data_IF_751147787643
#
_entry.id   IF_751147787643
#
_cell.length_a   1.000
_cell.length_b   1.000
_cell.length_c   1.000
_cell.angle_alpha   90.00
_cell.angle_beta   90.00
_cell.angle_gamma   90.00
#
_symmetry.space_group_name_H-M   'P 1'
#
loop_
_entity.id
_entity.type
_entity.pdbx_description
1 polymer ?
#
# COMPACT_ATOMS: atom_id res chain seq x y z
N UNK A 1 -25.94 9.03 -3.80
CA UNK A 1 -26.95 10.25 -3.39
C UNK A 1 -26.15 11.23 -3.31
N UNK A 2 -25.77 11.43 -2.09
CA UNK A 2 -24.62 12.30 -1.13
C UNK A 2 -22.81 12.87 -1.68
N UNK A 3 -23.00 12.22 -2.40
CA UNK A 3 -21.68 12.72 -3.15
C UNK A 3 -22.11 13.22 -4.31
N UNK A 4 -23.12 12.71 -5.04
CA UNK A 4 -23.25 13.60 -6.66
C UNK A 4 -23.76 15.21 -6.15
N UNK A 5 -24.22 15.36 -4.96
CA UNK A 5 -25.17 17.05 -4.04
C UNK A 5 -23.85 17.51 -3.76
N UNK A 6 -23.13 17.36 -2.72
CA UNK A 6 -21.80 17.64 -1.93
C UNK A 6 -20.58 17.93 -2.56
N UNK A 7 -20.44 16.67 -3.13
CA UNK A 7 -18.72 16.69 -3.80
C UNK A 7 -18.66 17.01 -5.33
N UNK A 8 -18.25 18.38 -5.76
CA UNK A 8 -17.68 19.22 -6.66
C UNK A 8 -16.41 18.89 -7.83
N UNK A 9 -16.58 19.08 -8.80
CA UNK A 9 -15.58 17.85 -9.97
C UNK A 9 -14.00 19.57 -9.61
N UNK A 10 -14.30 20.45 -9.15
CA UNK A 10 -13.17 21.95 -9.30
C UNK A 10 -13.57 22.52 -8.38
N UNK A 11 -12.60 23.18 -7.73
CA UNK A 11 -12.59 24.35 -6.85
C UNK A 11 -13.69 25.65 -7.18
N UNK A 12 -13.45 25.88 -8.33
CA UNK A 12 -14.64 27.20 -9.04
C UNK A 12 -16.15 27.18 -8.82
N UNK A 13 -16.54 25.30 -8.77
CA UNK A 13 -17.61 24.85 -8.20
C UNK A 13 -18.50 25.09 -7.06
N UNK A 14 -17.60 25.21 -5.97
CA UNK A 14 -17.85 25.15 -4.37
C UNK A 14 -17.92 26.38 -3.97
N UNK A 15 -19.60 26.49 -3.43
CA UNK A 15 -20.47 27.82 -2.86
C UNK A 15 -19.74 28.37 -1.42
N UNK A 16 -19.01 27.43 -0.59
CA UNK A 16 -18.77 27.52 0.79
C UNK A 16 -16.85 28.14 0.63
N UNK A 17 -16.06 28.01 -0.58
CA UNK A 17 -14.76 28.15 -0.31
C UNK A 17 -14.74 29.89 -0.87
N UNK A 18 -13.70 30.68 -0.46
CA UNK A 18 -13.77 32.24 -0.74
C UNK A 18 -13.20 32.32 -2.15
N UNK A 19 -13.35 33.35 -2.89
CA UNK A 19 -12.92 33.26 -4.06
C UNK A 19 -11.35 33.24 -3.95
N UNK A 20 -10.81 33.58 -3.04
CA UNK A 20 -9.12 34.14 -2.91
C UNK A 20 -8.68 32.58 -2.72
N UNK A 21 -9.26 31.55 -1.84
CA UNK A 21 -9.21 29.94 -1.59
C UNK A 21 -8.93 29.44 -3.08
N UNK A 22 -10.20 30.04 -3.33
CA UNK A 22 -10.34 29.35 -5.02
C UNK A 22 -8.98 29.21 -5.91
N UNK A 23 -8.64 30.75 -5.64
CA UNK A 23 -7.49 30.90 -7.09
C UNK A 23 -6.36 30.17 -6.66
N UNK A 24 -6.10 30.24 -4.69
CA UNK A 24 -5.01 30.07 -4.85
C UNK A 24 -4.64 27.91 -4.71
N UNK A 25 -5.85 27.52 -4.75
CA UNK A 25 -5.99 25.90 -4.37
C UNK A 25 -5.68 25.93 -5.87
N UNK A 26 -6.39 26.65 -7.23
CA UNK A 26 -5.92 26.32 -8.49
C UNK A 26 -4.48 26.59 -8.76
N UNK A 27 -4.26 27.76 -8.28
CA UNK A 27 -2.91 27.66 -9.05
C UNK A 27 -1.56 27.19 -8.35
N UNK A 28 -1.77 26.49 -6.69
CA UNK A 28 -1.18 25.25 -6.39
C UNK A 28 -1.41 24.03 -7.34
N UNK A 29 -2.50 23.52 -7.45
CA UNK A 29 -2.52 22.66 -8.33
C UNK A 29 -2.25 22.40 -9.78
N UNK A 30 -2.13 23.41 -10.19
CA UNK A 30 -1.66 23.94 -11.51
C UNK A 30 0.21 24.18 -11.80
N UNK A 31 0.33 24.33 -10.42
CA UNK A 31 2.19 24.34 -10.15
C UNK A 31 2.64 23.14 -10.30
N UNK A 32 1.23 21.87 -9.34
CA UNK A 32 2.09 20.64 -9.11
C UNK A 32 2.08 19.99 -10.60
N UNK A 33 1.34 20.24 -11.92
CA UNK A 33 1.39 19.55 -12.89
C UNK A 33 2.20 20.12 -14.22
N UNK A 34 3.10 21.50 -13.08
CA UNK A 34 4.34 21.57 -14.32
C UNK A 34 5.40 21.02 -13.89
N UNK A 35 5.73 20.21 -15.08
CA UNK A 35 6.91 19.34 -15.58
C UNK A 35 6.56 17.85 -15.77
N UNK A 36 5.17 17.56 -15.01
CA UNK A 36 4.85 16.09 -15.89
C UNK A 36 4.44 16.19 -16.95
N UNK A 37 5.02 14.78 -17.82
CA UNK A 37 5.53 15.34 -19.25
C UNK A 37 3.98 14.55 -20.12
N UNK A 38 3.07 15.78 -20.67
CA UNK A 38 2.07 15.73 -20.82
C UNK A 38 1.58 14.16 -21.97
N UNK A 39 0.27 13.39 -21.73
CA UNK A 39 -0.10 12.00 -21.99
C UNK A 39 -1.27 12.01 -22.84
N UNK A 40 -1.34 11.57 -24.13
CA UNK A 40 -2.39 11.65 -24.67
C UNK A 40 -3.49 11.13 -24.01
N UNK A 41 -3.52 9.64 -24.08
CA UNK A 41 -4.38 8.95 -23.87
C UNK A 41 -4.06 8.07 -22.86
N UNK A 42 -5.33 7.32 -22.00
CA UNK A 42 -5.01 5.93 -21.35
C UNK A 42 -4.03 4.81 -21.77
N UNK A 43 -4.17 4.33 -23.30
CA UNK A 43 -3.46 3.99 -23.90
C UNK A 43 -1.69 3.92 -23.77
N UNK A 44 -1.45 5.28 -23.76
CA UNK A 44 0.21 5.62 -23.51
C UNK A 44 0.21 5.45 -22.05
N UNK A 45 0.02 6.07 -21.22
CA UNK A 45 -0.41 5.73 -20.19
C UNK A 45 -0.27 4.54 -19.15
N UNK A 46 -1.32 3.57 -19.45
CA UNK A 46 -0.96 2.26 -19.34
C UNK A 46 0.59 1.73 -20.03
N UNK A 47 0.84 1.47 -21.08
CA UNK A 47 2.12 1.23 -21.80
C UNK A 47 3.22 2.13 -21.20
N UNK A 48 3.59 2.70 -20.25
CA UNK A 48 4.25 3.42 -19.11
C UNK A 48 5.01 2.26 -18.41
N UNK A 49 6.67 2.59 -18.56
CA UNK A 49 7.00 1.36 -17.72
C UNK A 49 7.10 1.68 -16.39
N UNK A 50 6.81 3.22 -15.98
CA UNK A 50 6.60 3.07 -13.89
C UNK A 50 5.10 2.47 -13.77
N UNK A 51 3.69 2.71 -14.77
CA UNK A 51 2.59 2.12 -14.64
C UNK A 51 2.99 0.92 -14.63
N UNK A 52 3.40 -0.09 -15.34
CA UNK A 52 3.38 -1.32 -15.54
C UNK A 52 4.65 -1.93 -14.15
N UNK A 53 5.44 -1.29 -13.87
CA UNK A 53 6.05 -1.78 -12.68
C UNK A 53 5.45 -1.26 -11.32
N UNK A 54 4.37 -0.63 -11.41
CA UNK A 54 3.52 -0.31 -10.13
C UNK A 54 2.80 -1.21 -10.32
N UNK A 55 1.95 -1.79 -11.07
CA UNK A 55 0.88 -2.58 -11.40
C UNK A 55 1.69 -4.25 -10.77
N UNK A 56 2.84 -4.35 -12.00
CA UNK A 56 2.78 -5.49 -10.65
C UNK A 56 4.03 -5.60 -9.65
N UNK A 57 4.33 -4.20 -8.88
CA UNK A 57 4.42 -4.15 -7.37
C UNK A 57 3.61 -4.00 -6.99
N UNK A 58 2.38 -3.44 -7.35
CA UNK A 58 1.05 -3.48 -6.31
C UNK A 58 0.48 -5.06 -6.50
N UNK A 59 0.50 -6.11 -7.52
CA UNK A 59 0.13 -7.05 -7.38
C UNK A 59 0.85 -8.05 -6.50
N UNK A 60 2.22 -7.90 -6.18
CA UNK A 60 2.92 -9.03 -5.18
C UNK A 60 2.87 -8.51 -4.15
N UNK A 61 2.59 -7.25 -3.69
CA UNK A 61 2.45 -6.90 -2.77
C UNK A 61 1.11 -7.59 -2.08
N UNK A 62 -0.12 -7.26 -2.88
CA UNK A 62 -1.23 -7.51 -2.74
C UNK A 62 -1.33 -8.99 -2.56
N UNK A 63 -1.03 -9.88 -2.86
CA UNK A 63 -0.63 -11.37 -2.88
C UNK A 63 0.10 -11.40 -1.63
N UNK A 64 1.01 -10.74 -0.68
CA UNK A 64 1.48 -10.94 0.58
C UNK A 64 0.74 -10.49 1.45
N UNK A 65 -0.09 -9.17 1.04
CA UNK A 65 -1.03 -8.70 2.25
C UNK A 65 -2.22 -9.66 2.57
N UNK A 66 -3.18 -10.09 1.17
CA UNK A 66 -4.56 -10.61 1.33
C UNK A 66 -4.03 -12.36 1.81
N UNK A 67 -2.74 -13.07 1.54
CA UNK A 67 -2.53 -13.94 2.01
C UNK A 67 -2.21 -13.91 3.76
N UNK A 68 -1.96 -12.85 4.09
CA UNK A 68 -1.81 -12.79 5.14
C UNK A 68 -3.39 -12.37 6.15
N UNK A 69 -3.91 -11.58 5.50
CA UNK A 69 -5.41 -11.31 5.85
C UNK A 69 -6.10 -12.19 6.36
N UNK A 70 -6.10 -13.46 5.11
CA UNK A 70 -7.23 -14.55 4.93
C UNK A 70 -6.87 -15.45 6.37
N UNK A 71 -5.36 -15.55 6.71
CA UNK A 71 -5.23 -16.76 7.08
C UNK A 71 -4.95 -16.53 8.77
N UNK A 72 -4.54 -15.37 8.99
CA UNK A 72 -4.02 -14.78 10.14
C UNK A 72 -5.00 -15.44 11.63
N UNK A 73 -6.15 -15.60 11.40
CA UNK A 73 -7.22 -16.24 12.52
C UNK A 73 -6.57 -17.68 12.46
N UNK A 74 -6.19 -18.37 11.18
CA UNK A 74 -5.66 -19.87 11.37
C UNK A 74 -4.78 -19.99 11.60
N UNK A 75 -3.56 -18.79 11.69
CA UNK A 75 -1.96 -18.82 12.15
C UNK A 75 -1.67 -18.73 13.91
N UNK A 76 -3.02 -17.69 14.02
CA UNK A 76 -3.29 -17.24 16.09
C UNK A 76 -3.64 -18.61 16.23
N UNK A 77 -4.63 -19.67 16.17
CA UNK A 77 -5.50 -20.43 16.04
C UNK A 77 -4.32 -21.89 16.09
N UNK A 78 -3.58 -22.19 15.42
CA UNK A 78 -2.79 -23.27 15.41
C UNK A 78 -1.36 -23.06 16.10
N UNK A 79 -1.06 -21.77 16.94
CA UNK A 79 -0.05 -21.50 17.37
C UNK A 79 -0.30 -21.75 19.23
N UNK A 80 -1.54 -21.33 19.11
CA UNK A 80 -1.89 -20.97 20.52
C UNK A 80 -2.58 -22.18 21.04
N UNK A 81 -2.06 -22.73 22.41
CA UNK A 81 -3.08 -24.00 22.91
C UNK A 81 -4.48 -23.39 23.23
N UNK A 82 -5.44 -24.17 23.08
CA UNK A 82 -6.63 -24.17 23.71
C UNK A 82 -7.34 -22.85 23.67
N UNK A 83 -6.48 -21.95 22.53
CA UNK A 83 -7.59 -20.44 22.40
C UNK A 83 -9.23 -20.43 22.16
N UNK A 84 -9.42 -20.24 22.50
CA UNK A 84 -11.38 -19.92 22.03
C UNK A 84 -11.80 -18.73 20.86
N UNK A 85 -12.46 -18.93 19.81
CA UNK A 85 -13.06 -18.44 19.01
C UNK A 85 -12.83 -16.67 19.28
N UNK A 86 -13.56 -16.41 20.56
CA UNK A 86 -13.30 -14.41 21.04
C UNK A 86 -11.68 -14.39 21.34
N UNK A 87 -11.23 -15.19 21.83
CA UNK A 87 -9.64 -15.01 22.20
C UNK A 87 -9.01 -14.76 20.54
N UNK A 88 -8.45 -15.97 19.47
CA UNK A 88 -8.35 -15.76 18.31
C UNK A 88 -9.22 -14.42 17.79
N UNK A 89 -10.10 -13.56 17.52
CA UNK A 89 -10.76 -12.71 17.42
C UNK A 89 -9.96 -11.37 17.75
N UNK A 90 -9.89 -11.19 18.93
CA UNK A 90 -9.59 -10.11 19.55
C UNK A 90 -7.70 -10.04 19.53
N UNK A 91 -6.93 -11.17 19.28
CA UNK A 91 -5.76 -11.42 18.66
C UNK A 91 -5.76 -11.17 17.63
N UNK A 92 -6.66 -11.27 16.78
CA UNK A 92 -6.41 -10.91 15.59
C UNK A 92 -6.43 -9.21 15.02
N UNK A 93 -7.54 -8.35 15.89
CA UNK A 93 -7.49 -7.24 15.59
C UNK A 93 -6.33 -6.48 15.99
N UNK A 94 -5.52 -6.71 16.91
CA UNK A 94 -4.27 -5.72 17.06
C UNK A 94 -3.38 -5.19 16.08
N UNK A 95 -3.44 -6.48 15.05
CA UNK A 95 -2.31 -6.00 13.80
C UNK A 95 -2.96 -5.12 12.95
N UNK A 96 -4.21 -5.04 12.93
CA UNK A 96 -5.16 -4.43 12.21
C UNK A 96 -5.01 -2.99 12.93
N UNK A 97 -5.33 -2.61 14.46
CA UNK A 97 -4.80 -1.38 14.91
C UNK A 97 -3.73 -1.06 14.94
N UNK A 98 -3.03 -1.67 15.09
CA UNK A 98 -1.14 -1.56 14.76
C UNK A 98 -1.18 -0.53 13.69
N UNK A 99 -1.37 -1.53 12.34
CA UNK A 99 -2.12 -1.33 11.18
C UNK A 99 -2.25 0.24 10.65
N UNK A 100 -3.09 0.61 11.33
CA UNK A 100 -4.24 1.67 11.46
C UNK A 100 -3.73 2.74 11.66
N UNK A 101 -2.46 2.67 13.01
CA UNK A 101 -1.78 3.76 13.58
C UNK A 101 -0.61 3.90 12.71
N UNK A 102 -0.02 3.07 11.92
CA UNK A 102 1.28 3.20 11.61
C UNK A 102 0.88 4.12 9.86
N UNK A 103 -0.53 3.24 9.28
CA UNK A 103 -0.41 4.05 8.60
C UNK A 103 -0.83 5.79 8.61
N UNK A 104 -0.94 6.16 9.54
CA UNK A 104 -1.54 7.44 9.67
C UNK A 104 -0.16 8.24 10.04
N UNK A 105 0.93 7.69 11.09
CA UNK A 105 2.60 8.20 11.30
C UNK A 105 2.88 8.06 9.76
N UNK A 106 3.09 7.38 9.38
CA UNK A 106 3.76 6.85 8.13
C UNK A 106 3.29 7.97 6.66
N UNK A 107 2.00 8.04 6.67
CA UNK A 107 1.86 8.73 5.70
C UNK A 107 2.12 10.42 6.14
N UNK A 108 2.02 10.55 6.99
CA UNK A 108 2.10 12.11 7.76
C UNK A 108 3.72 12.45 7.39
N UNK A 109 4.45 11.15 8.15
CA UNK A 109 5.92 11.37 7.42
C UNK A 109 6.86 11.34 6.11
N UNK A 110 5.60 10.65 5.04
CA UNK A 110 6.34 11.05 3.98
C UNK A 110 5.69 12.01 3.29
N UNK A 111 4.62 12.40 3.81
CA UNK A 111 4.25 13.82 3.31
C UNK A 111 5.05 15.02 3.76
N UNK A 112 5.75 15.22 4.91
CA UNK A 112 6.63 15.85 5.74
C UNK A 112 7.82 15.82 4.56
N UNK A 113 8.66 14.81 4.24
CA UNK A 113 9.63 14.19 4.06
C UNK A 113 9.76 14.52 2.50
N UNK A 114 8.55 14.39 1.77
CA UNK A 114 8.66 14.26 0.04
C UNK A 114 9.25 13.52 -0.51
N UNK A 115 9.68 12.18 0.21
CA UNK A 115 10.06 11.25 -0.78
C UNK A 115 9.42 10.02 -0.03
N UNK A 116 8.44 9.98 -0.88
CA UNK A 116 7.46 8.82 -1.53
C UNK A 116 7.79 7.10 -0.98
N UNK A 117 9.14 7.06 -1.84
CA UNK A 117 10.01 5.78 -1.93
C UNK A 117 10.55 5.15 -1.02
N UNK A 118 10.92 6.10 -0.03
CA UNK A 118 11.68 5.86 1.24
C UNK A 118 10.54 5.49 2.34
N UNK A 119 9.74 5.45 2.05
CA UNK A 119 8.12 5.20 2.83
C UNK A 119 7.60 3.47 2.99
N UNK A 120 7.94 3.33 1.12
CA UNK A 120 7.58 2.16 0.68
C UNK A 120 8.45 0.80 0.84
N UNK A 121 9.60 1.02 0.27
CA UNK A 121 10.26 -0.45 0.14
C UNK A 121 10.68 -0.67 1.70
N UNK A 122 11.25 -0.53 2.38
CA UNK A 122 11.68 -0.73 3.79
C UNK A 122 10.47 -1.16 4.53
N UNK A 123 9.10 -0.78 4.88
CA UNK A 123 8.29 -0.96 5.09
C UNK A 123 8.34 -2.43 5.16
N UNK A 124 8.02 -2.63 3.32
CA UNK A 124 7.91 -3.48 2.97
C UNK A 124 8.45 -4.55 3.05
N UNK A 125 9.42 -4.89 3.37
CA UNK A 125 10.74 -5.19 3.65
C UNK A 125 11.21 -5.75 5.12
N UNK A 126 10.88 -4.87 6.23
CA UNK A 126 10.24 -5.28 7.27
C UNK A 126 9.00 -6.09 7.35
N UNK A 127 7.91 -5.84 6.63
CA UNK A 127 7.05 -6.63 6.87
C UNK A 127 6.99 -8.29 6.02
N UNK A 128 8.09 -8.39 5.41
CA UNK A 128 8.51 -9.57 4.68
C UNK A 128 8.93 -10.63 5.85
N UNK A 129 10.14 -9.86 6.50
CA UNK A 129 11.34 -10.27 7.39
C UNK A 129 10.54 -10.31 8.88
N UNK A 130 9.32 -9.37 8.88
CA UNK A 130 8.90 -10.64 10.32
C UNK A 130 8.06 -11.53 9.96
N UNK A 131 7.05 -11.45 9.06
CA UNK A 131 6.14 -12.59 8.74
C UNK A 131 6.68 -13.80 8.21
N UNK A 132 7.91 -14.09 8.12
CA UNK A 132 8.81 -15.21 7.72
C UNK A 132 9.62 -15.44 9.46
N UNK A 133 10.11 -14.73 10.03
CA UNK A 133 10.31 -14.55 11.08
C UNK A 133 9.60 -15.07 12.27
N UNK A 134 8.15 -14.46 11.91
CA UNK A 134 7.05 -15.43 12.49
C UNK A 134 6.96 -16.60 12.20
N UNK A 135 6.89 -17.10 11.37
CA UNK A 135 7.24 -18.67 11.05
C UNK A 135 8.48 -19.24 11.47
N UNK A 136 9.52 -19.13 11.59
CA UNK A 136 10.91 -19.11 11.84
C UNK A 136 11.18 -19.74 13.18
N UNK A 137 10.83 -18.93 13.98
CA UNK A 137 10.36 -19.09 15.86
C UNK A 137 9.32 -19.61 16.00
N UNK A 138 8.25 -20.56 15.09
CA UNK A 138 7.28 -20.85 15.33
C UNK A 138 6.23 -21.33 16.46
N UNK A 139 5.50 -21.92 16.82
CA UNK A 139 4.79 -22.47 17.96
C UNK A 139 5.42 -22.42 19.38
N UNK A 140 6.75 -22.85 19.47
CA UNK A 140 7.09 -22.75 20.25
C UNK A 140 7.56 -21.90 21.50
N UNK A 141 7.17 -20.52 20.89
CA UNK A 141 7.37 -18.77 21.54
C UNK A 141 6.50 -18.24 20.61
N UNK A 142 4.90 -18.86 20.92
CA UNK A 142 4.18 -18.18 20.54
C UNK A 142 3.91 -17.09 20.68
N UNK A 143 4.31 -16.15 21.72
CA UNK A 143 4.54 -14.57 21.90
C UNK A 143 5.22 -13.78 21.18
N UNK A 144 6.36 -14.36 20.76
CA UNK A 144 7.15 -14.10 20.04
C UNK A 144 6.80 -13.72 18.36
N UNK A 145 6.42 -15.00 18.02
CA UNK A 145 5.77 -15.21 16.91
C UNK A 145 4.57 -14.36 16.65
N UNK A 146 3.67 -13.91 17.32
CA UNK A 146 2.51 -13.26 17.28
C UNK A 146 2.82 -11.60 17.37
N UNK A 147 3.80 -11.18 18.09
CA UNK A 147 4.21 -9.93 17.79
C UNK A 147 5.15 -9.55 16.70
N UNK A 148 5.78 -10.62 16.35
CA UNK A 148 6.09 -10.52 14.79
C UNK A 148 5.19 -10.56 13.65
N UNK A 149 4.34 -10.95 13.99
CA UNK A 149 2.82 -11.15 13.01
C UNK A 149 2.40 -9.03 13.44
N UNK A 150 2.36 -8.94 14.75
CA UNK A 150 1.97 -7.65 14.36
C UNK A 150 3.18 -6.60 13.94
N UNK A 151 3.94 -6.74 14.11
CA UNK A 151 4.62 -5.64 12.87
C UNK A 151 4.54 -6.23 11.45
N UNK A 152 4.74 -7.18 11.41
CA UNK A 152 4.68 -7.79 10.06
C UNK A 152 2.88 -7.04 9.58
N UNK A 153 1.61 -7.45 9.87
CA UNK A 153 0.64 -6.75 10.14
C UNK A 153 0.77 -5.11 9.58
N UNK A 154 1.30 -4.13 10.35
CA UNK A 154 1.43 -3.07 10.90
C UNK A 154 2.56 -2.34 9.47
N UNK A 155 3.32 -3.35 9.69
CA UNK A 155 4.44 -2.67 8.24
C UNK A 155 4.16 -2.81 7.01
N UNK A 156 3.18 -3.98 6.42
CA UNK A 156 2.72 -4.21 5.54
C UNK A 156 1.37 -3.11 4.60
N UNK A 157 0.99 -2.59 6.10
CA UNK A 157 -0.42 -1.68 5.65
C UNK A 157 0.28 -0.42 5.72
N UNK A 158 1.09 0.36 6.21
CA UNK A 158 1.90 1.44 6.75
C UNK A 158 1.75 2.07 5.19
N UNK A 159 2.55 1.55 4.03
CA UNK A 159 2.92 1.96 3.16
C UNK A 159 1.45 2.65 1.95
N UNK A 160 0.30 2.25 1.94
CA UNK A 160 -0.78 2.41 1.37
C UNK A 160 -0.78 3.94 0.80
N UNK A 161 -0.69 4.54 1.73
CA UNK A 161 -0.84 6.53 1.69
C UNK A 161 0.51 6.61 0.46
N UNK A 162 1.93 6.47 1.12
CA UNK A 162 3.09 7.03 0.20
C UNK A 162 2.63 6.42 -1.40
N UNK A 163 2.32 4.86 -1.36
CA UNK A 163 2.51 4.34 -2.81
C UNK A 163 0.93 4.87 -3.64
N UNK A 164 -0.17 5.09 -3.29
CA UNK A 164 -1.03 5.52 -3.95
C UNK A 164 -0.59 6.99 -4.09
N UNK A 165 -0.02 7.85 -3.48
CA UNK A 165 0.36 9.38 -3.65
C UNK A 165 1.42 9.32 -5.15
N UNK A 166 2.15 8.51 -5.01
CA UNK A 166 3.50 8.39 -6.33
C UNK A 166 2.62 8.65 -7.31
N UNK A 167 1.50 7.75 -7.82
CA UNK A 167 0.83 7.80 -8.81
C UNK A 167 0.68 9.35 -9.43
N UNK A 168 -0.27 10.05 -8.59
CA UNK A 168 -0.46 11.62 -9.13
C UNK A 168 0.79 12.21 -9.33
N UNK A 169 1.68 11.75 -8.58
CA UNK A 169 2.81 12.94 -8.54
C UNK A 169 3.89 12.22 -10.06
N UNK A 170 3.46 11.12 -10.95
CA UNK A 170 4.06 11.37 -11.83
C UNK A 170 3.27 10.75 -13.12
N UNK A 171 2.37 11.30 -13.07
CA UNK A 171 1.26 11.37 -14.22
C UNK A 171 0.28 12.21 -14.08
N UNK A 172 0.09 13.15 -15.85
CA UNK A 172 -0.75 13.96 -15.81
C UNK A 172 -2.08 13.67 -15.24
N UNK A 173 -2.98 14.81 -14.81
CA UNK A 173 -4.32 14.58 -13.90
C UNK A 173 -5.31 13.47 -15.33
N UNK A 174 -5.36 14.08 -16.26
CA UNK A 174 -6.36 13.49 -17.17
C UNK A 174 -5.99 11.85 -17.51
N UNK A 175 -4.85 11.15 -16.93
CA UNK A 175 -4.58 9.42 -17.26
C UNK A 175 -4.28 9.37 -15.70
N UNK A 176 -4.32 10.05 -14.80
CA UNK A 176 -4.10 9.60 -13.28
C UNK A 176 -4.95 8.79 -12.77
N UNK A 177 -5.71 9.53 -12.92
CA UNK A 177 -7.12 8.34 -12.00
C UNK A 177 -7.81 6.89 -12.58
N UNK A 178 -7.35 6.89 -14.05
CA UNK A 178 -7.21 5.42 -15.03
C UNK A 178 -5.90 5.04 -14.57
N UNK A 179 -5.01 5.48 -14.42
CA UNK A 179 -4.02 4.62 -14.12
C UNK A 179 -3.92 4.14 -12.76
N UNK A 180 -4.37 5.04 -12.00
CA UNK A 180 -4.59 4.60 -10.57
C UNK A 180 -5.90 3.38 -10.51
N UNK A 181 -6.76 3.16 -11.24
CA UNK A 181 -7.96 2.17 -11.33
C UNK A 181 -7.27 0.84 -12.14
N UNK A 182 -5.91 1.12 -12.92
CA UNK A 182 -5.60 -0.03 -13.60
C UNK A 182 -4.30 -0.75 -12.39
N UNK A 183 -3.68 -0.07 -11.70
CA UNK A 183 -2.96 -0.46 -10.40
C UNK A 183 -3.91 -1.32 -9.11
N UNK A 184 -4.74 -0.48 -8.93
CA UNK A 184 -5.55 -0.84 -8.13
C UNK A 184 -6.65 -2.76 -8.48
N UNK A 185 -6.72 -2.42 -10.01
CA UNK A 185 -7.30 -4.29 -10.24
C UNK A 185 -6.37 -4.79 -10.29
N UNK A 186 -5.07 -4.52 -10.57
CA UNK A 186 -4.34 -5.43 -10.27
C UNK A 186 -3.51 -6.16 -9.05
N UNK A 187 -3.85 -5.33 -7.74
CA UNK A 187 -3.81 -5.45 -7.12
C UNK A 187 -5.05 -6.58 -6.57
N UNK A 188 -6.14 -6.39 -6.82
CA UNK A 188 -6.94 -6.58 -6.39
C UNK A 188 -7.14 -8.60 -6.95
N UNK A 189 -6.72 -8.49 -8.33
CA UNK A 189 -6.25 -9.64 -8.63
C UNK A 189 -4.91 -10.60 -8.19
N UNK A 190 -4.36 -9.95 -7.76
CA UNK A 190 -2.84 -10.20 -6.93
C UNK A 190 -3.57 -10.94 -5.37
N UNK A 191 -4.46 -9.73 -5.04
CA UNK A 191 -5.16 -10.54 -3.24
C UNK A 191 -5.57 -11.93 -4.34
N UNK A 192 -6.82 -12.44 -5.23
CA UNK A 192 -7.07 -13.24 -5.36
C UNK A 192 -6.03 -14.88 -5.58
N UNK A 193 -4.95 -14.28 -6.17
CA UNK A 193 -4.14 -15.21 -6.78
C UNK A 193 -3.23 -15.81 -5.12
N UNK A 194 -2.80 -15.00 -4.44
CA UNK A 194 -2.89 -14.58 -3.06
C UNK A 194 -3.37 -15.39 -2.44
N UNK A 195 -4.94 -15.22 -1.99
CA UNK A 195 -5.47 -15.88 -1.24
C UNK A 195 -5.80 -17.18 -1.81
N UNK A 196 -6.18 -17.70 -2.62
CA UNK A 196 -6.16 -19.08 -3.87
C UNK A 196 -5.05 -19.96 -3.31
N UNK A 197 -4.06 -19.22 -3.66
CA UNK A 197 -2.73 -20.41 -4.07
C UNK A 197 -2.08 -20.52 -2.43
N UNK A 198 -2.47 -19.93 -1.54
CA UNK A 198 -2.05 -19.69 -0.35
C UNK A 198 -2.77 -21.22 0.30
N UNK A 199 -4.53 -21.14 0.32
CA UNK A 199 -5.52 -22.34 0.43
C UNK A 199 -4.43 -23.55 -0.49
N UNK A 200 -4.41 -23.72 -1.63
CA UNK A 200 -4.13 -24.56 -2.83
C UNK A 200 -2.50 -25.18 -1.94
N UNK A 201 -1.64 -24.15 -1.90
CA UNK A 201 -0.15 -24.72 -0.92
C UNK A 201 -0.68 -25.99 0.56
N UNK A 202 -1.06 -24.77 1.16
CA UNK A 202 -1.71 -25.32 2.76
C UNK A 202 -2.69 -26.92 2.28
N UNK A 203 -3.06 -27.01 1.33
CA UNK A 203 -3.63 -28.22 1.21
C UNK A 203 -2.75 -29.44 0.49
N UNK A 204 -1.55 -28.76 -0.28
CA UNK A 204 -1.01 -29.88 -1.10
C UNK A 204 0.34 -30.26 -0.41
N UNK A 205 0.67 -29.21 0.89
CA UNK A 205 1.87 -30.14 1.31
C UNK A 205 1.49 -30.46 2.82
N UNK A 206 0.05 -30.27 3.27
CA UNK A 206 -0.31 -30.43 4.76
C UNK A 206 0.89 -29.61 5.80
N UNK A 207 1.45 -28.37 5.53
CA UNK A 207 2.51 -27.58 5.96
C UNK A 207 1.88 -26.09 5.79
N UNK A 208 1.82 -24.45 6.68
CA UNK A 208 2.15 -23.54 6.26
C UNK A 208 3.08 -23.16 5.81
N UNK A 209 4.52 -23.98 6.02
CA UNK A 209 5.51 -23.31 5.22
C UNK A 209 5.52 -22.89 3.59
N UNK A 210 5.09 -23.18 3.20
CA UNK A 210 5.16 -23.27 1.76
C UNK A 210 4.44 -21.66 1.19
N UNK A 211 3.59 -22.20 2.47
CA UNK A 211 2.78 -20.54 2.25
C UNK A 211 3.10 -19.14 2.74
N UNK A 212 4.00 -19.39 3.65
CA UNK A 212 5.16 -17.85 4.19
C UNK A 212 5.84 -17.75 3.36
N UNK A 213 6.69 -18.86 2.76
CA UNK A 213 7.41 -18.51 1.73
C UNK A 213 6.95 -17.82 0.56
N UNK A 214 5.90 -18.42 -0.01
CA UNK A 214 5.23 -17.79 -1.36
C UNK A 214 5.16 -16.55 -0.95
N UNK A 215 4.63 -16.08 0.70
CA UNK A 215 3.62 -14.82 0.90
C UNK A 215 4.97 -13.72 0.85
N UNK A 216 6.33 -14.44 1.63
CA UNK A 216 7.36 -13.62 1.81
C UNK A 216 7.92 -13.12 0.45
N UNK A 217 8.25 -14.46 -0.40
CA UNK A 217 8.81 -13.92 -1.81
C UNK A 217 8.07 -12.55 -2.33
N UNK A 218 6.72 -12.93 -2.46
CA UNK A 218 6.10 -12.35 -3.39
C UNK A 218 5.98 -10.65 -2.55
N UNK A 219 6.19 -10.39 -1.14
CA UNK A 219 6.63 -9.03 -0.58
C UNK A 219 8.48 -8.60 -0.95
N UNK A 220 8.95 -9.98 -1.04
CA UNK A 220 10.71 -9.06 -1.69
C UNK A 220 10.71 -8.54 -3.23
N UNK A 221 9.46 -9.56 -4.11
CA UNK A 221 9.69 -9.18 -5.38
C UNK A 221 8.81 -7.44 -5.41
N UNK A 222 7.81 -7.84 -4.72
CA UNK A 222 7.29 -5.78 -4.34
C UNK A 222 8.84 -4.75 -4.03
N UNK A 223 9.38 -4.82 -3.03
CA UNK A 223 10.25 -4.37 -2.46
C UNK A 223 11.07 -4.14 -3.78
N UNK A 224 11.38 -5.01 -4.67
CA UNK A 224 12.63 -5.17 -5.59
C UNK A 224 11.98 -4.63 -7.06
N UNK A 225 10.84 -4.51 -7.26
CA UNK A 225 9.83 -3.26 -8.14
C UNK A 225 9.95 -2.05 -7.60
N UNK A 226 9.63 -2.16 -6.26
CA UNK A 226 10.00 -0.55 -6.24
C UNK A 226 10.92 0.44 -5.74
N UNK A 227 11.94 -0.63 -5.92
CA UNK A 227 13.37 -0.23 -6.01
C UNK A 227 13.78 0.35 -7.52
N UNK A 228 13.06 -0.23 -8.60
CA UNK A 228 13.16 -0.46 -9.93
C UNK A 228 12.60 1.09 -10.58
N UNK A 229 11.57 1.28 -9.75
CA UNK A 229 10.52 2.72 -10.07
C UNK A 229 11.58 3.47 -10.18
N UNK A 230 10.89 4.68 -11.22
CA UNK A 230 12.01 5.85 -11.64
C UNK A 230 11.12 6.53 -10.48
N UNK A 231 11.78 7.66 -9.60
CA UNK A 231 10.60 8.61 -8.71
C UNK A 231 10.23 9.41 -9.66
N UNK A 232 9.01 10.56 -9.65
CA UNK A 232 8.89 11.61 -10.00
C UNK A 232 10.26 12.69 -10.40
N UNK A 233 10.15 13.57 -11.55
CA UNK A 233 11.20 14.31 -11.49
C UNK A 233 10.88 15.51 -10.58
N UNK A 234 10.83 15.61 -9.41
CA UNK A 234 10.82 17.01 -8.96
C UNK A 234 11.76 17.46 -8.49
N UNK A 235 12.75 17.54 -9.47
CA UNK A 235 14.29 18.58 -9.58
C UNK A 235 14.11 19.98 -9.62
N UNK A 236 12.47 20.38 -9.99
CA UNK A 236 12.52 21.74 -10.19
C UNK A 236 11.92 22.44 -9.18
N UNK A 237 11.45 22.34 -8.17
CA UNK A 237 10.24 22.63 -7.14
C UNK A 237 11.46 23.58 -6.29
N UNK A 238 11.83 25.28 -6.60
CA UNK A 238 12.34 25.77 -5.53
C UNK A 238 11.83 25.18 -4.16
N UNK A 239 12.87 24.36 -3.19
CA UNK A 239 12.99 24.62 -1.63
C UNK A 239 12.86 26.43 -1.43
N UNK A 240 11.49 26.63 -1.25
CA UNK A 240 11.50 27.96 -0.19
C UNK A 240 9.89 28.65 -0.35
N UNK A 241 9.08 28.38 -0.64
CA UNK A 241 8.11 28.76 -0.16
C UNK A 241 6.67 28.00 0.95
N UNK A 242 7.67 27.69 2.24
CA UNK A 242 6.97 26.98 3.18
C UNK A 242 7.30 28.20 4.83
N UNK A 243 7.30 29.49 4.37
CA UNK A 243 6.81 30.25 5.66
C UNK A 243 6.56 31.74 4.78
N UNK A 244 5.70 31.98 4.97
CA UNK A 244 4.57 33.07 4.83
C UNK A 244 3.38 32.29 5.73
#
# INVERSE_FOLDING_TARGET
FCWWVLVKDKPSQVSWLAESEKAALQEQLDREQQGIKAVRNYGEAFRSRNVILLCAQYFAWSIGVYGFVLWLPSIIRSGGENMGMVEVGWLSSVPYLAATIAMIVVSWASDKLQNRKLFVWPLLLIGGLAFIGSWAVGANHFWVSYTLLVVAGAAMYAPYGPFFAIIPEMLPRNVAGGAMALINSMGALGSFCGSWFVGYLNGATGSPAASYIFMGVALFASVWLTLIVKPANNQNLPLGAHHA
#
